data_IF_105319496146
#
_entry.id   IF_105319496146
#
_cell.length_a   1.000
_cell.length_b   1.000
_cell.length_c   1.000
_cell.angle_alpha   90.00
_cell.angle_beta   90.00
_cell.angle_gamma   90.00
#
_symmetry.space_group_name_H-M   'P 1'
#
loop_
_entity.id
_entity.type
_entity.pdbx_description
1 polymer ?
#
# COMPACT_ATOMS: atom_id res chain seq x y z
N UNK A 1 -7.50 9.63 -9.60
CA UNK A 1 -7.63 8.37 -8.77
C UNK A 1 -6.93 7.96 -7.61
N UNK A 2 -5.37 8.25 -7.96
CA UNK A 2 -4.11 8.34 -6.12
C UNK A 2 -4.63 9.12 -5.27
N UNK A 3 -5.12 10.42 -5.64
CA UNK A 3 -5.49 10.96 -4.55
C UNK A 3 -7.04 10.53 -3.73
N UNK A 4 -8.08 10.07 -4.54
CA UNK A 4 -9.19 9.72 -3.89
C UNK A 4 -8.99 8.27 -3.74
N UNK A 5 -8.22 7.66 -3.74
CA UNK A 5 -7.55 6.24 -3.13
C UNK A 5 -7.37 6.47 -1.85
N UNK A 6 -5.92 7.59 -1.79
CA UNK A 6 -5.30 7.84 -0.22
C UNK A 6 -6.25 8.72 0.76
N UNK A 7 -7.57 9.38 0.17
CA UNK A 7 -8.59 9.77 0.69
C UNK A 7 -9.23 9.30 1.21
N UNK A 8 -10.02 7.85 0.65
CA UNK A 8 -10.39 6.42 0.92
C UNK A 8 -9.43 5.99 2.11
N UNK A 9 -8.20 5.87 1.86
CA UNK A 9 -7.75 4.66 2.88
C UNK A 9 -7.26 5.75 4.38
N UNK A 10 -7.04 6.70 3.97
CA UNK A 10 -7.32 7.19 5.82
C UNK A 10 -8.21 7.70 6.43
N UNK A 11 -9.37 7.64 5.31
CA UNK A 11 -10.63 7.58 6.04
C UNK A 11 -10.77 6.50 7.10
N UNK A 12 -10.79 5.15 6.23
CA UNK A 12 -10.78 3.70 6.70
C UNK A 12 -10.24 3.11 7.78
N UNK A 13 -8.58 3.82 7.60
CA UNK A 13 -7.79 3.42 8.76
C UNK A 13 -8.14 4.01 9.83
N UNK A 14 -8.69 5.46 10.15
CA UNK A 14 -9.18 6.34 10.98
C UNK A 14 -10.38 5.56 11.79
N UNK A 15 -11.61 5.26 10.66
CA UNK A 15 -12.68 4.75 11.38
C UNK A 15 -12.05 2.82 12.22
N UNK A 16 -11.13 2.14 11.66
CA UNK A 16 -10.59 1.15 12.23
C UNK A 16 -9.77 1.63 13.19
N UNK A 17 -10.02 2.85 14.01
CA UNK A 17 -9.06 3.14 14.89
C UNK A 17 -7.20 2.93 15.21
N UNK A 18 -7.11 2.83 13.48
CA UNK A 18 -5.28 2.38 13.29
C UNK A 18 -4.66 3.17 12.17
N UNK A 19 -5.17 4.93 12.35
CA UNK A 19 -4.67 6.07 11.48
C UNK A 19 -3.39 5.86 11.39
N UNK A 20 -2.87 6.62 10.12
CA UNK A 20 -1.64 6.49 9.20
C UNK A 20 -1.12 7.53 9.41
N UNK A 21 -0.13 7.59 10.89
CA UNK A 21 0.19 9.03 10.96
C UNK A 21 1.60 9.45 10.50
N UNK A 22 1.97 8.72 9.53
CA UNK A 22 3.80 8.72 9.06
C UNK A 22 3.97 7.79 8.42
N UNK A 23 3.97 8.04 6.64
CA UNK A 23 4.27 6.82 5.85
C UNK A 23 5.46 6.21 6.05
N UNK A 24 5.94 4.93 6.04
CA UNK A 24 6.76 4.32 6.12
C UNK A 24 7.89 4.31 5.29
N UNK A 25 9.11 4.60 5.39
CA UNK A 25 10.56 4.43 4.50
C UNK A 25 10.73 2.97 4.47
N UNK A 26 11.02 2.66 3.09
CA UNK A 26 11.33 1.32 2.65
C UNK A 26 12.81 1.85 2.01
N UNK A 27 13.73 0.91 3.26
CA UNK A 27 15.32 1.92 2.66
C UNK A 27 15.54 3.42 3.04
N UNK A 28 15.57 4.21 2.01
CA UNK A 28 15.97 5.07 2.72
C UNK A 28 14.97 6.00 1.46
N UNK A 29 13.62 5.52 0.96
CA UNK A 29 12.56 6.15 0.12
C UNK A 29 11.96 5.98 1.21
N UNK A 30 10.76 7.36 0.95
CA UNK A 30 9.69 7.06 1.52
C UNK A 30 8.68 6.30 0.69
N UNK A 31 7.72 5.62 1.23
CA UNK A 31 6.65 4.39 0.26
C UNK A 31 5.73 5.28 -0.17
N UNK A 32 5.29 5.02 -1.61
CA UNK A 32 4.07 5.70 -2.18
C UNK A 32 3.26 4.68 -2.02
N UNK A 33 2.10 4.34 -1.49
CA UNK A 33 1.36 3.58 -0.75
C UNK A 33 0.29 3.32 -1.80
N UNK A 34 -0.41 4.48 -3.13
CA UNK A 34 -1.23 3.68 -4.14
C UNK A 34 -0.22 2.65 -4.88
N UNK A 35 1.02 3.55 -5.27
CA UNK A 35 2.15 2.63 -6.30
C UNK A 35 2.16 1.29 -5.57
N UNK A 36 2.17 0.87 -4.62
CA UNK A 36 2.12 -0.56 -3.72
C UNK A 36 1.21 -1.25 -3.91
N UNK A 37 -0.57 -0.62 -3.97
CA UNK A 37 -1.34 -0.93 -4.04
C UNK A 37 -1.30 -1.17 -5.50
N UNK A 38 -1.53 -0.99 -6.54
CA UNK A 38 -1.24 -1.10 -7.77
C UNK A 38 -0.51 -1.90 -8.20
N UNK A 39 1.02 -2.01 -7.85
CA UNK A 39 1.66 -3.04 -8.17
C UNK A 39 1.34 -4.21 -7.40
N UNK A 40 0.61 -4.35 -6.55
CA UNK A 40 0.76 -5.67 -6.09
C UNK A 40 -0.99 -6.30 -6.70
N UNK A 41 -2.04 -5.20 -6.57
CA UNK A 41 -3.31 -5.66 -7.69
C UNK A 41 -2.74 -6.62 -9.04
N UNK A 42 -1.84 -5.88 -9.60
CA UNK A 42 -1.51 -6.20 -11.04
C UNK A 42 -0.28 -7.57 -10.77
N UNK A 43 -0.21 -7.70 -9.80
CA UNK A 43 0.83 -8.82 -9.46
C UNK A 43 -0.15 -10.33 -8.90
N UNK A 44 -2.09 -10.07 -8.94
CA UNK A 44 -2.39 -11.22 -8.69
C UNK A 44 -2.45 -10.66 -7.06
N UNK A 45 -2.30 -9.58 -6.46
CA UNK A 45 -2.82 -9.30 -5.01
C UNK A 45 -1.98 -9.71 -3.63
N UNK A 46 -2.20 -9.69 -2.81
CA UNK A 46 -1.32 -10.02 -1.47
C UNK A 46 -0.87 -11.56 -1.34
N UNK A 47 -1.88 -12.25 -1.15
CA UNK A 47 -1.84 -13.98 -1.26
C UNK A 47 -0.75 -14.29 -2.34
N UNK A 48 -0.52 -14.10 -3.57
CA UNK A 48 -0.08 -14.22 -4.47
C UNK A 48 1.30 -14.13 -4.51
N UNK A 49 1.34 -12.32 -4.32
CA UNK A 49 3.01 -11.94 -4.03
C UNK A 49 3.76 -12.06 -3.21
N UNK A 50 2.95 -12.52 -1.98
CA UNK A 50 3.74 -13.01 -0.76
C UNK A 50 4.12 -14.45 -1.28
N UNK A 51 2.90 -15.49 -1.64
CA UNK A 51 3.50 -16.83 -1.52
C UNK A 51 4.17 -17.17 -2.82
N UNK A 52 4.21 -16.27 -3.43
CA UNK A 52 5.49 -16.49 -4.87
C UNK A 52 6.71 -15.24 -4.48
N UNK A 53 6.88 -14.35 -3.06
CA UNK A 53 7.83 -13.89 -2.88
C UNK A 53 8.19 -12.73 -4.11
N UNK A 54 6.77 -11.92 -4.71
CA UNK A 54 7.09 -11.14 -5.63
C UNK A 54 7.33 -9.67 -5.22
N UNK A 55 7.52 -9.54 -3.95
CA UNK A 55 7.65 -8.17 -3.27
C UNK A 55 8.81 -7.58 -3.71
N UNK A 56 10.02 -8.13 -4.63
CA UNK A 56 11.10 -7.84 -5.08
C UNK A 56 10.51 -6.95 -6.78
N UNK A 57 9.22 -7.43 -6.77
CA UNK A 57 8.96 -6.81 -8.09
C UNK A 57 7.94 -5.63 -7.99
N UNK A 58 7.80 -5.13 -6.51
CA UNK A 58 6.79 -4.60 -6.23
C UNK A 58 7.37 -3.34 -5.91
#
# INVERSE_FOLDING_TARGET
EEEAFLVSLYKFMKERRTPIERIPHLGFKQINLWKIYKAVEKLGAYELVTGRRLWKNV
#
